data_IF_915776320589
#
_entry.id   IF_915776320589
#
_cell.length_a   1.000
_cell.length_b   1.000
_cell.length_c   1.000
_cell.angle_alpha   90.00
_cell.angle_beta   90.00
_cell.angle_gamma   90.00
#
_symmetry.space_group_name_H-M   'P 1'
#
loop_
_entity.id
_entity.type
_entity.pdbx_description
1 polymer ?
#
# COMPACT_ATOMS: atom_id res chain seq x y z
N UNK A 1 -14.21 39.30 -2.95
CA UNK A 1 -14.61 38.44 -1.72
C UNK A 1 -14.85 37.12 -2.81
N UNK A 2 -15.91 36.84 -3.74
CA UNK A 2 -15.84 35.60 -4.52
C UNK A 2 -14.59 34.91 -4.80
N UNK A 3 -13.44 36.08 -5.19
CA UNK A 3 -12.13 35.30 -5.83
C UNK A 3 -11.53 34.85 -4.98
N UNK A 4 -11.38 35.20 -3.40
CA UNK A 4 -10.96 34.68 -2.23
C UNK A 4 -11.20 33.46 -1.77
N UNK A 5 -12.77 33.51 -1.91
CA UNK A 5 -13.73 32.33 -1.81
C UNK A 5 -12.80 31.02 -2.72
N UNK A 6 -12.85 31.37 -3.60
CA UNK A 6 -12.37 30.93 -4.72
C UNK A 6 -11.21 29.81 -4.45
N UNK A 7 -10.03 30.68 -4.26
CA UNK A 7 -8.69 30.24 -3.92
C UNK A 7 -8.79 29.61 -2.59
N UNK A 8 -9.54 30.35 -2.00
CA UNK A 8 -9.55 29.29 -0.65
C UNK A 8 -9.99 27.43 -1.25
N UNK A 9 -11.19 27.32 -1.76
CA UNK A 9 -11.39 26.19 -2.09
C UNK A 9 -10.68 25.51 -3.04
N UNK A 10 -9.94 25.76 -3.48
CA UNK A 10 -9.14 25.34 -4.61
C UNK A 10 -7.89 24.60 -3.66
N UNK A 11 -7.38 25.30 -1.82
CA UNK A 11 -6.75 24.61 -1.37
C UNK A 11 -7.32 23.68 -0.83
N UNK A 12 -8.21 23.12 -0.76
CA UNK A 12 -8.97 21.42 -0.26
C UNK A 12 -8.03 20.53 -0.90
N UNK A 13 -8.03 19.78 -0.12
CA UNK A 13 -7.74 18.49 -0.38
C UNK A 13 -8.29 17.29 -0.11
N UNK A 14 -8.84 16.52 -1.44
CA UNK A 14 -9.18 15.09 -1.16
C UNK A 14 -8.60 14.25 -0.47
N UNK A 15 -9.06 13.30 0.53
CA UNK A 15 -9.06 12.56 1.97
C UNK A 15 -10.15 11.33 1.59
N UNK A 16 -9.70 10.23 0.98
CA UNK A 16 -10.44 9.30 1.19
C UNK A 16 -10.65 8.09 2.39
N UNK A 17 -10.05 8.63 3.55
CA UNK A 17 -9.85 7.66 4.49
C UNK A 17 -11.43 7.48 4.99
N UNK A 18 -11.84 6.33 5.04
CA UNK A 18 -13.34 5.84 5.38
C UNK A 18 -13.11 4.80 7.05
N UNK A 19 -11.99 5.19 7.59
CA UNK A 19 -11.79 5.26 8.54
C UNK A 19 -12.60 6.14 9.66
N UNK A 20 -12.18 7.28 9.38
CA UNK A 20 -12.87 8.37 9.95
C UNK A 20 -15.05 7.99 10.09
N UNK A 21 -15.65 7.53 9.39
CA UNK A 21 -16.83 6.93 9.69
C UNK A 21 -16.88 5.85 10.18
N UNK A 22 -16.23 4.78 10.73
CA UNK A 22 -15.88 4.11 11.64
C UNK A 22 -16.36 4.37 13.47
N UNK A 23 -17.06 3.84 13.98
CA UNK A 23 -17.92 3.88 15.44
C UNK A 23 -16.62 4.02 16.05
N UNK A 24 -16.17 4.50 17.25
CA UNK A 24 -15.25 4.49 18.11
C UNK A 24 -14.66 3.08 18.35
N UNK A 25 -15.63 2.02 18.39
CA UNK A 25 -15.10 1.04 18.78
C UNK A 25 -14.60 -0.31 18.01
N UNK A 26 -15.23 0.04 16.44
CA UNK A 26 -13.95 -0.15 15.22
C UNK A 26 -13.55 0.39 15.10
N UNK A 27 -12.85 1.74 14.87
CA UNK A 27 -11.69 2.39 15.16
C UNK A 27 -10.53 1.15 15.36
N UNK A 28 -10.75 1.23 16.64
CA UNK A 28 -9.42 -0.02 17.42
C UNK A 28 -9.02 -1.24 16.68
N UNK A 29 -10.37 -1.71 16.07
CA UNK A 29 -10.45 -2.81 15.68
C UNK A 29 -9.70 -2.56 13.53
N UNK A 30 -9.92 -1.31 13.22
CA UNK A 30 -9.27 -1.42 12.08
C UNK A 30 -7.77 -0.31 12.30
N UNK A 31 -7.65 0.29 13.11
CA UNK A 31 -6.29 0.97 13.35
C UNK A 31 -5.71 -0.56 13.47
N UNK A 32 -6.01 -1.43 14.15
CA UNK A 32 -5.47 -2.99 14.54
C UNK A 32 -5.31 -3.69 13.42
N UNK A 33 -6.04 -4.05 12.34
CA UNK A 33 -5.40 -4.35 10.97
C UNK A 33 -4.51 -3.22 10.74
N UNK A 34 -4.49 -1.77 9.98
CA UNK A 34 -4.23 -0.93 9.78
C UNK A 34 -2.75 -1.52 10.04
N UNK A 35 -1.97 -1.66 11.47
CA UNK A 35 -0.67 -1.76 11.79
C UNK A 35 -0.01 -3.05 11.26
N UNK A 36 -1.12 -3.47 10.88
CA UNK A 36 -0.10 -4.74 9.81
C UNK A 36 0.67 -3.98 8.92
N UNK A 37 1.74 -4.08 9.19
CA UNK A 37 2.85 -3.40 7.72
C UNK A 37 3.10 -4.12 6.31
N UNK A 38 2.53 -5.16 5.99
CA UNK A 38 2.30 -5.46 4.84
C UNK A 38 1.43 -5.34 4.18
N UNK A 39 0.14 -4.45 4.53
CA UNK A 39 -0.66 -4.01 3.51
C UNK A 39 -0.69 -2.63 3.40
N UNK A 40 0.41 -2.09 4.03
CA UNK A 40 0.68 -0.46 3.17
C UNK A 40 1.72 -0.89 2.36
N UNK A 41 2.50 -1.87 1.60
CA UNK A 41 3.33 -2.16 0.86
C UNK A 41 2.83 -2.18 -0.81
N UNK A 42 3.60 -2.18 -1.82
CA UNK A 42 3.36 -2.70 -3.04
C UNK A 42 4.13 -3.32 -3.44
N UNK A 43 3.75 -4.88 -4.19
CA UNK A 43 4.61 -5.49 -4.75
C UNK A 43 4.48 -5.60 -5.96
N UNK A 44 6.06 -5.37 -6.22
CA UNK A 44 6.07 -5.58 -8.11
C UNK A 44 6.75 -6.94 -8.65
N UNK A 45 5.51 -7.65 -9.28
CA UNK A 45 6.21 -8.98 -9.55
C UNK A 45 6.48 -8.89 -10.80
N UNK A 46 7.89 -9.19 -11.39
CA UNK A 46 8.78 -9.41 -12.49
C UNK A 46 8.26 -10.81 -12.88
N UNK A 47 7.39 -11.24 -14.21
CA UNK A 47 7.41 -12.32 -14.70
C UNK A 47 8.20 -12.69 -15.77
N UNK A 48 8.73 -13.99 -16.05
CA UNK A 48 9.42 -14.37 -17.26
C UNK A 48 8.73 -15.46 -18.03
N UNK A 49 7.25 -15.59 -18.03
CA UNK A 49 6.51 -16.75 -18.90
C UNK A 49 6.90 -18.07 -18.61
N UNK A 50 6.68 -19.11 -19.49
CA UNK A 50 7.47 -20.57 -19.53
C UNK A 50 8.43 -20.73 -19.48
N UNK A 51 9.68 -20.07 -20.16
CA UNK A 51 11.12 -20.56 -19.96
C UNK A 51 12.01 -19.39 -18.75
N UNK A 52 11.06 -19.07 -17.62
CA UNK A 52 11.72 -18.71 -16.19
C UNK A 52 12.79 -19.00 -16.25
N UNK A 53 13.09 -20.29 -15.66
CA UNK A 53 14.26 -20.65 -14.81
C UNK A 53 15.40 -20.37 -15.70
N UNK A 54 15.40 -20.34 -16.93
CA UNK A 54 16.74 -19.78 -17.68
C UNK A 54 17.37 -18.19 -17.56
N UNK A 55 15.87 -17.44 -17.58
CA UNK A 55 16.00 -15.68 -17.28
C UNK A 55 16.21 -15.48 -16.07
N UNK A 56 16.75 -16.45 -14.80
CA UNK A 56 16.76 -16.11 -13.40
C UNK A 56 17.62 -14.35 -13.57
N UNK A 57 18.45 -14.35 -14.21
CA UNK A 57 19.57 -13.39 -14.46
C UNK A 57 19.06 -12.20 -14.68
N UNK A 58 18.74 -12.05 -15.90
CA UNK A 58 17.57 -11.61 -16.71
C UNK A 58 16.49 -10.46 -15.75
N UNK A 59 15.70 -11.51 -14.68
CA UNK A 59 14.59 -10.70 -14.21
C UNK A 59 15.46 -10.17 -12.62
N UNK A 60 16.49 -10.79 -12.07
CA UNK A 60 17.62 -9.69 -11.43
C UNK A 60 17.88 -8.45 -12.14
N UNK A 61 18.22 -8.23 -13.10
CA UNK A 61 18.76 -7.31 -13.79
C UNK A 61 17.23 -6.14 -13.88
N UNK A 62 16.82 -6.84 -13.98
CA UNK A 62 15.48 -6.20 -14.53
C UNK A 62 14.90 -5.42 -12.98
N UNK A 63 14.96 -6.51 -12.02
CA UNK A 63 14.68 -5.49 -10.53
C UNK A 63 15.68 -4.69 -10.36
N UNK A 64 17.26 -4.94 -10.48
CA UNK A 64 18.39 -3.40 -10.29
C UNK A 64 17.84 -2.84 -11.21
N UNK A 65 17.10 -2.59 -12.73
CA UNK A 65 16.88 -1.69 -13.00
C UNK A 65 15.80 -0.84 -12.74
N UNK A 66 14.81 -1.78 -11.93
CA UNK A 66 13.52 -1.45 -11.83
C UNK A 66 14.23 0.15 -11.06
N UNK A 67 14.90 -0.50 -9.20
CA UNK A 67 15.32 0.31 -8.36
C UNK A 67 16.10 1.12 -8.43
N UNK A 68 16.85 1.56 -9.40
CA UNK A 68 18.09 2.01 -9.96
C UNK A 68 16.99 3.05 -10.90
N UNK A 69 15.81 3.11 -11.25
CA UNK A 69 14.97 4.32 -11.95
C UNK A 69 13.87 4.71 -10.61
N UNK A 70 13.43 3.87 -9.95
CA UNK A 70 12.96 4.50 -8.81
C UNK A 70 13.56 5.29 -7.61
N UNK A 71 15.04 5.00 -7.56
CA UNK A 71 15.68 5.40 -6.79
C UNK A 71 16.64 7.12 -7.43
N UNK A 72 16.79 7.12 -8.73
CA UNK A 72 17.17 8.13 -9.14
C UNK A 72 15.76 9.17 -9.29
N UNK A 73 14.68 9.23 -8.86
CA UNK A 73 13.44 9.77 -9.13
C UNK A 73 13.48 10.38 -7.46
N UNK A 74 13.70 12.21 -7.56
CA UNK A 74 13.56 12.98 -5.89
C UNK A 74 12.42 12.40 -5.20
N UNK A 75 11.33 12.46 -6.53
CA UNK A 75 9.92 12.56 -6.04
C UNK A 75 9.74 11.17 -5.47
N UNK A 76 10.20 9.99 -5.65
CA UNK A 76 9.56 8.83 -5.41
C UNK A 76 10.56 8.47 -4.11
N UNK A 77 11.87 8.82 -3.99
CA UNK A 77 12.59 8.76 -2.70
C UNK A 77 11.86 9.52 -1.46
N UNK A 78 10.85 10.56 -1.81
CA UNK A 78 10.90 11.55 -0.58
C UNK A 78 9.50 10.59 -0.06
N UNK A 79 8.68 9.70 -0.69
CA UNK A 79 7.67 9.58 -0.02
C UNK A 79 7.40 7.69 -0.12
N UNK A 80 8.54 6.94 -0.57
CA UNK A 80 8.59 5.57 -0.99
C UNK A 80 9.88 4.77 -0.92
N UNK A 81 9.97 3.66 -0.21
CA UNK A 81 11.61 3.32 -0.71
C UNK A 81 11.33 1.89 -1.12
N UNK A 82 12.31 1.57 -2.30
CA UNK A 82 12.19 0.54 -2.92
C UNK A 82 13.15 -1.30 -2.16
N UNK A 83 12.73 -1.91 -2.30
CA UNK A 83 13.51 -3.24 -1.34
C UNK A 83 13.52 -4.38 -2.67
N UNK A 84 14.21 -4.10 -3.45
CA UNK A 84 14.98 -5.15 -4.46
C UNK A 84 15.52 -6.58 -3.93
N UNK A 85 16.24 -6.23 -2.64
CA UNK A 85 17.00 -7.44 -2.45
C UNK A 85 16.39 -7.76 -1.15
N UNK A 86 16.65 -8.98 -0.17
CA UNK A 86 16.38 -9.40 0.97
C UNK A 86 17.40 -10.07 1.87
N UNK A 87 18.42 -9.45 1.67
CA UNK A 87 19.58 -9.96 2.66
C UNK A 87 20.04 -10.32 3.73
N UNK A 88 20.32 -9.91 4.78
CA UNK A 88 20.54 -9.83 6.22
C UNK A 88 19.48 -9.54 6.85
N UNK A 89 18.80 -8.71 6.49
CA UNK A 89 17.66 -7.53 7.12
C UNK A 89 16.43 -8.22 7.14
N UNK A 90 16.35 -9.30 6.01
CA UNK A 90 15.14 -9.98 5.95
C UNK A 90 15.35 -11.53 7.26
N UNK A 91 16.53 -12.23 7.25
CA UNK A 91 17.33 -12.59 8.50
C UNK A 91 16.88 -12.36 9.78
N UNK A 92 16.91 -10.80 9.96
CA UNK A 92 17.45 -10.35 11.07
C UNK A 92 15.78 -9.99 11.23
N UNK A 93 15.03 -9.44 10.70
CA UNK A 93 14.00 -8.69 11.05
C UNK A 93 13.33 -10.39 11.73
N UNK A 94 13.12 -11.74 10.80
CA UNK A 94 12.52 -12.98 11.29
C UNK A 94 13.10 -13.46 12.37
N UNK A 95 14.34 -12.93 12.92
CA UNK A 95 15.10 -13.38 14.19
C UNK A 95 14.47 -12.62 15.14
N UNK A 96 14.55 -11.39 15.24
CA UNK A 96 13.92 -10.59 16.26
C UNK A 96 12.28 -10.99 16.25
N UNK A 97 11.65 -10.74 15.37
CA UNK A 97 10.22 -11.80 15.40
C UNK A 97 10.06 -13.02 16.36
N UNK A 98 10.70 -13.71 16.07
CA UNK A 98 10.97 -14.99 16.65
C UNK A 98 11.11 -15.16 17.87
N UNK A 99 12.39 -14.39 18.09
CA UNK A 99 12.83 -14.01 19.49
C UNK A 99 11.76 -13.25 20.60
N UNK A 100 11.11 -12.25 19.53
CA UNK A 100 9.86 -11.45 20.31
C UNK A 100 8.74 -12.39 20.40
N UNK A 101 8.60 -13.14 19.83
CA UNK A 101 7.18 -13.68 19.95
C UNK A 101 7.18 -15.34 20.18
N UNK A 102 8.43 -15.64 20.58
CA UNK A 102 8.66 -17.50 20.95
C UNK A 102 7.54 -17.80 21.69
N UNK A 103 7.12 -17.09 22.63
CA UNK A 103 5.91 -18.31 23.36
C UNK A 103 4.80 -18.22 22.86
N UNK A 104 4.28 -17.50 21.84
CA UNK A 104 3.32 -17.09 21.05
C UNK A 104 3.26 -18.35 19.84
N UNK A 105 3.93 -18.89 19.34
CA UNK A 105 4.57 -19.84 18.44
C UNK A 105 5.00 -21.12 18.91
N UNK A 106 5.16 -20.99 19.82
CA UNK A 106 5.44 -23.04 20.78
C UNK A 106 4.01 -23.76 20.93
N UNK A 107 3.94 -24.62 20.83
CA UNK A 107 3.15 -25.40 21.29
C UNK A 107 3.72 -26.29 22.52
N UNK A 108 2.21 -26.91 23.07
CA UNK A 108 2.79 -27.53 24.47
C UNK A 108 3.81 -29.15 24.08
N UNK A 109 3.72 -29.63 22.84
CA UNK A 109 4.87 -30.44 22.88
C UNK A 109 5.94 -29.99 22.93
N UNK A 110 6.21 -28.44 22.24
CA UNK A 110 7.48 -27.85 22.13
C UNK A 110 8.53 -27.40 24.02
N UNK A 111 7.31 -27.10 24.51
CA UNK A 111 7.33 -27.22 25.96
C UNK A 111 7.75 -28.22 26.29
N UNK A 112 7.08 -29.25 26.39
CA UNK A 112 7.34 -30.39 26.91
C UNK A 112 9.34 -30.90 26.72
N UNK A 113 9.54 -30.40 25.08
CA UNK A 113 10.71 -30.66 24.50
C UNK A 113 11.67 -29.78 25.81
N UNK A 114 11.22 -28.12 25.60
CA UNK A 114 11.78 -27.90 26.34
C UNK A 114 12.41 -28.03 27.71
N UNK A 115 11.54 -28.30 28.71
CA UNK A 115 11.56 -29.26 30.09
C UNK A 115 13.04 -30.00 29.36
N UNK A 116 12.94 -31.17 28.57
CA UNK A 116 13.88 -31.96 28.44
C UNK A 116 15.52 -31.14 28.16
N UNK A 117 15.78 -30.24 27.11
CA UNK A 117 16.33 -29.25 26.92
C UNK A 117 17.87 -28.74 27.87
N UNK A 118 16.59 -28.31 28.92
CA UNK A 118 17.46 -27.77 30.16
C UNK A 118 17.73 -28.27 31.56
N UNK A 119 17.99 -29.83 31.33
CA UNK A 119 18.42 -30.03 32.42
C UNK A 119 19.66 -30.55 32.02
N UNK A 120 20.87 -31.14 33.06
CA UNK A 120 22.14 -30.87 33.23
C UNK A 120 22.69 -31.56 31.20
N UNK A 121 21.50 -32.74 31.24
CA UNK A 121 22.26 -33.89 30.37
C UNK A 121 21.73 -32.90 28.85
N UNK A 122 20.69 -32.85 28.71
CA UNK A 122 20.48 -31.93 27.72
C UNK A 122 21.28 -30.85 27.12
N UNK A 123 21.29 -30.04 28.06
CA UNK A 123 22.12 -28.50 28.00
C UNK A 123 24.16 -29.84 27.40
N UNK A 124 24.68 -30.50 27.62
CA UNK A 124 25.40 -30.77 27.81
C UNK A 124 25.47 -31.87 26.17
N UNK A 125 24.50 -32.22 25.94
CA UNK A 125 24.30 -32.62 24.65
C UNK A 125 24.38 -31.89 23.16
N UNK A 126 23.49 -30.35 23.51
CA UNK A 126 23.13 -29.71 22.97
C UNK A 126 24.69 -28.98 22.31
N UNK A 127 25.31 -28.63 23.97
CA UNK A 127 27.03 -27.98 23.98
C UNK A 127 27.51 -28.68 22.70
N UNK A 128 27.93 -30.19 23.01
CA UNK A 128 28.38 -31.29 22.23
C UNK A 128 28.25 -31.47 20.16
N UNK A 129 26.99 -31.28 20.83
CA UNK A 129 26.46 -31.24 19.02
C UNK A 129 26.56 -29.93 18.61
N UNK A 130 26.57 -28.61 19.14
CA UNK A 130 27.33 -27.14 18.71
C UNK A 130 28.54 -27.11 18.07
N UNK A 131 29.28 -27.71 19.30
CA UNK A 131 30.52 -27.71 18.91
C UNK A 131 31.05 -28.54 17.76
N UNK A 132 30.54 -29.85 17.32
CA UNK A 132 30.84 -30.41 16.24
C UNK A 132 29.91 -29.82 15.09
N UNK A 133 29.59 -28.91 14.99
CA UNK A 133 28.87 -28.18 14.12
C UNK A 133 29.80 -26.86 14.02
N UNK A 134 30.34 -26.05 14.89
CA UNK A 134 31.29 -25.40 14.71
C UNK A 134 32.54 -25.94 14.03
N UNK A 135 32.98 -27.25 14.44
CA UNK A 135 33.99 -27.69 13.40
C UNK A 135 33.71 -28.08 12.14
N UNK A 136 32.93 -27.96 11.48
CA UNK A 136 32.32 -28.59 10.21
C UNK A 136 32.70 -27.21 9.56
N UNK A 137 32.82 -27.48 7.98
CA UNK A 137 32.54 -26.45 6.92
C UNK A 137 31.93 -25.39 6.76
N UNK A 138 30.60 -25.26 7.33
CA UNK A 138 29.79 -24.65 7.56
C UNK A 138 29.32 -24.07 9.11
N UNK A 139 30.52 -24.23 9.69
CA UNK A 139 30.81 -23.88 10.74
C UNK A 139 30.56 -21.90 11.48
N UNK A 140 31.39 -21.80 9.86
CA UNK A 140 31.40 -19.88 10.40
C UNK A 140 30.46 -19.29 9.63
N UNK A 141 29.17 -19.96 9.31
CA UNK A 141 27.69 -19.55 8.54
C UNK A 141 27.13 -19.88 10.00
N UNK A 142 26.91 -20.17 10.44
CA UNK A 142 25.87 -21.29 11.55
C UNK A 142 26.52 -20.74 12.93
N UNK A 143 27.53 -20.05 13.03
CA UNK A 143 28.12 -19.56 15.01
C UNK A 143 27.50 -18.25 15.41
N UNK A 144 26.70 -17.64 14.74
CA UNK A 144 26.21 -16.50 14.94
C UNK A 144 24.57 -17.04 15.82
N UNK A 145 24.04 -18.05 15.20
CA UNK A 145 22.42 -19.03 15.15
C UNK A 145 23.02 -19.68 16.87
N UNK A 146 23.78 -20.46 16.75
CA UNK A 146 24.54 -21.25 17.99
C UNK A 146 24.54 -20.14 18.90
N UNK A 147 25.24 -18.94 18.61
CA UNK A 147 25.22 -17.98 19.83
C UNK A 147 24.09 -17.18 20.55
N UNK A 148 23.25 -17.24 19.79
CA UNK A 148 21.84 -16.83 20.27
C UNK A 148 21.20 -17.54 20.55
N UNK A 149 20.77 -19.23 19.84
CA UNK A 149 20.17 -19.89 20.64
C UNK A 149 20.91 -21.39 20.45
N UNK A 150 21.65 -21.15 21.93
CA UNK A 150 22.80 -22.14 22.44
C UNK A 150 21.76 -23.89 22.32
N UNK A 151 20.57 -23.79 22.75
CA UNK A 151 19.85 -25.01 23.03
C UNK A 151 18.76 -25.32 22.12
N UNK A 152 18.81 -24.57 20.82
CA UNK A 152 18.09 -24.66 19.94
C UNK A 152 16.07 -24.80 20.02
N UNK A 153 15.75 -23.84 21.13
CA UNK A 153 14.51 -23.84 21.99
C UNK A 153 13.66 -23.04 20.60
N UNK A 154 14.32 -21.88 19.68
CA UNK A 154 13.56 -21.49 18.12
C UNK A 154 13.10 -22.55 17.00
N UNK A 155 13.71 -23.92 17.54
CA UNK A 155 13.34 -24.48 15.94
C UNK A 155 11.81 -25.29 16.04
N UNK A 156 10.84 -25.35 17.24
CA UNK A 156 10.01 -25.49 16.71
C UNK A 156 9.38 -24.76 16.69
N UNK A 157 9.52 -23.27 16.62
CA UNK A 157 8.74 -22.16 16.35
C UNK A 157 8.91 -21.92 14.25
N UNK A 158 10.19 -21.97 14.51
CA UNK A 158 10.11 -22.16 12.56
C UNK A 158 9.60 -23.41 12.14
N UNK A 159 9.68 -24.92 12.55
CA UNK A 159 8.81 -25.41 12.24
C UNK A 159 7.17 -25.27 11.73
N UNK A 160 7.23 -24.68 13.14
CA UNK A 160 5.24 -24.13 12.74
C UNK A 160 5.27 -22.62 12.02
N UNK A 161 6.40 -21.85 11.42
CA UNK A 161 6.31 -21.03 10.75
C UNK A 161 6.11 -21.72 9.10
N UNK A 162 6.61 -22.72 8.90
CA UNK A 162 6.89 -23.67 7.79
C UNK A 162 5.42 -24.17 7.50
N UNK A 163 4.45 -24.31 8.91
CA UNK A 163 3.52 -25.24 8.95
C UNK A 163 2.14 -24.47 8.17
N UNK A 164 2.79 -22.93 8.57
CA UNK A 164 1.38 -21.85 8.66
C UNK A 164 1.68 -21.11 6.81
N UNK A 165 2.48 -21.88 6.30
CA UNK A 165 2.74 -21.88 4.97
C UNK A 165 3.55 -20.31 4.65
N UNK A 166 4.12 -19.62 5.68
CA UNK A 166 4.18 -17.85 5.44
C UNK A 166 5.65 -18.20 4.85
N UNK A 167 5.93 -17.92 3.55
CA UNK A 167 6.88 -18.22 2.60
C UNK A 167 7.04 -19.48 1.50
N UNK A 168 6.30 -20.60 2.09
CA UNK A 168 6.07 -21.93 1.47
C UNK A 168 5.70 -21.54 -0.40
N UNK A 169 5.29 -20.41 -0.22
CA UNK A 169 5.11 -20.19 -2.10
C UNK A 169 6.33 -19.87 -2.74
N UNK A 170 7.53 -19.21 -1.65
CA UNK A 170 8.44 -18.29 -2.26
C UNK A 170 9.95 -18.98 -1.99
N UNK A 171 11.10 -18.57 -2.41
CA UNK A 171 12.37 -18.86 -2.24
C UNK A 171 13.65 -17.72 -2.59
N UNK A 172 14.29 -17.83 -1.71
CA UNK A 172 14.90 -16.77 -1.93
C UNK A 172 16.49 -17.16 -2.80
N UNK A 173 16.93 -16.69 -3.57
CA UNK A 173 17.96 -16.76 -4.91
C UNK A 173 18.66 -15.62 -4.68
N UNK A 174 20.18 -15.44 -3.89
CA UNK A 174 21.09 -14.66 -4.64
C UNK A 174 20.24 -13.40 -4.29
N UNK A 175 19.56 -13.19 -2.59
CA UNK A 175 19.28 -12.19 -2.11
C UNK A 175 17.80 -11.81 -2.83
N UNK A 176 17.48 -12.39 -4.03
CA UNK A 176 15.94 -11.82 -4.46
C UNK A 176 15.12 -12.47 -3.98
N UNK A 177 13.40 -12.30 -3.93
CA UNK A 177 12.65 -13.52 -3.27
C UNK A 177 11.80 -13.95 -4.69
N UNK A 178 11.80 -14.86 -4.94
CA UNK A 178 11.45 -15.85 -5.97
C UNK A 178 10.52 -16.66 -5.70
N UNK A 179 9.06 -16.92 -6.39
CA UNK A 179 8.51 -17.51 -6.47
C UNK A 179 9.22 -19.07 -6.24
N UNK A 180 8.49 -20.06 -6.14
CA UNK A 180 9.35 -21.64 -5.94
C UNK A 180 9.32 -22.51 -7.25
N UNK A 181 8.85 -21.98 -8.46
CA UNK A 181 8.60 -22.09 -10.10
C UNK A 181 9.90 -21.16 -10.52
N UNK A 182 10.29 -20.12 -9.92
CA UNK A 182 11.17 -19.56 -10.43
C UNK A 182 10.44 -18.44 -11.50
N UNK A 183 9.20 -18.54 -11.88
CA UNK A 183 8.17 -17.72 -12.83
C UNK A 183 8.33 -15.84 -12.30
N UNK A 184 8.71 -15.70 -11.50
CA UNK A 184 8.00 -14.65 -10.54
C UNK A 184 9.31 -14.29 -9.62
N UNK A 185 9.86 -12.86 -9.80
CA UNK A 185 10.17 -11.79 -8.82
C UNK A 185 9.48 -11.45 -8.55
N UNK A 186 9.92 -10.68 -6.88
CA UNK A 186 8.54 -9.67 -6.35
C UNK A 186 9.88 -8.64 -5.73
N UNK A 187 9.75 -7.09 -5.84
CA UNK A 187 10.60 -6.02 -5.19
C UNK A 187 8.99 -5.55 -4.73
N UNK A 188 9.86 -5.23 -3.42
CA UNK A 188 8.28 -4.11 -2.64
C UNK A 188 9.11 -2.86 -2.09
N UNK A 189 7.74 -2.50 -2.42
CA UNK A 189 8.03 -0.66 -2.49
C UNK A 189 7.25 -0.39 -0.88
N UNK A 190 7.85 0.43 0.22
CA UNK A 190 7.18 0.83 0.92
C UNK A 190 6.65 2.33 0.96
N UNK A 191 5.91 2.87 0.72
CA UNK A 191 5.12 3.95 1.03
C UNK A 191 5.49 4.77 2.47
N UNK A 192 6.29 5.58 2.37
CA UNK A 192 6.02 6.83 3.85
C UNK A 192 5.21 7.59 4.27
N UNK A 193 4.09 7.54 3.36
CA UNK A 193 2.67 8.73 3.60
C UNK A 193 1.60 7.86 4.06
N UNK A 194 1.09 8.55 5.28
CA UNK A 194 -0.77 8.38 5.52
C UNK A 194 -1.38 7.65 4.65
N UNK A 195 -1.88 6.41 4.36
CA UNK A 195 -2.92 5.78 3.64
C UNK A 195 -4.30 6.46 2.99
N UNK A 196 -4.29 7.89 3.65
CA UNK A 196 -5.27 8.79 3.53
C UNK A 196 -4.92 9.91 2.78
N UNK A 197 -3.67 10.26 2.22
CA UNK A 197 -3.55 11.03 0.93
C UNK A 197 -2.96 10.75 -0.18
N UNK A 198 -4.31 10.49 -0.57
CA UNK A 198 -4.70 10.63 -2.19
C UNK A 198 -3.93 11.37 -3.25
N UNK A 199 -3.71 12.39 -2.77
CA UNK A 199 -2.87 12.93 -3.99
C UNK A 199 -1.40 12.95 -3.83
N UNK A 200 -0.52 12.37 -2.69
CA UNK A 200 0.35 11.89 -2.85
C UNK A 200 0.49 10.46 -3.30
N UNK A 201 -0.11 9.47 -3.43
CA UNK A 201 -0.59 8.59 -3.00
C UNK A 201 -0.78 8.39 -4.88
N UNK A 202 -1.49 9.34 -5.59
CA UNK A 202 -2.00 8.75 -7.06
C UNK A 202 0.00 9.07 -7.49
N UNK A 203 0.32 10.65 -7.50
CA UNK A 203 1.63 10.94 -8.15
C UNK A 203 2.69 9.82 -7.35
N UNK A 204 3.08 9.11 -6.61
CA UNK A 204 3.46 7.60 -6.66
C UNK A 204 3.54 6.87 -7.63
N UNK A 205 2.32 6.39 -7.67
CA UNK A 205 1.94 5.65 -8.08
C UNK A 205 1.69 5.65 -9.89
N UNK A 206 1.79 7.06 -10.38
CA UNK A 206 2.39 7.42 -12.01
C UNK A 206 3.69 7.70 -12.07
N UNK A 207 4.50 7.42 -10.66
CA UNK A 207 5.71 7.70 -11.19
C UNK A 207 5.96 5.73 -11.47
N UNK A 208 5.71 4.88 -10.70
CA UNK A 208 5.80 3.28 -10.51
C UNK A 208 5.53 2.63 -12.07
N UNK A 209 4.12 3.25 -12.79
CA UNK A 209 3.75 3.29 -14.30
C UNK A 209 5.30 3.20 -14.59
N UNK A 210 4.97 4.83 -15.05
CA UNK A 210 6.33 5.11 -15.99
C UNK A 210 7.69 4.61 -15.90
N UNK A 211 7.84 4.30 -15.06
CA UNK A 211 9.30 3.07 -14.44
C UNK A 211 9.35 2.04 -15.12
N UNK A 212 8.16 1.32 -14.76
CA UNK A 212 7.22 -0.01 -15.38
C UNK A 212 7.07 -0.36 -17.08
N UNK A 213 6.67 1.07 -17.41
CA UNK A 213 6.18 1.32 -18.81
C UNK A 213 7.54 0.79 -19.59
N UNK A 214 8.67 1.78 -19.25
CA UNK A 214 9.92 1.99 -19.76
C UNK A 214 10.72 0.41 -19.72
N UNK A 215 10.58 -0.14 -18.35
CA UNK A 215 11.06 -1.72 -18.45
C UNK A 215 10.38 -2.33 -18.89
N UNK A 216 9.12 -2.61 -19.20
CA UNK A 216 8.33 -3.15 -19.87
C UNK A 216 8.73 -2.93 -21.49
N UNK A 217 8.90 -2.33 -22.05
CA UNK A 217 9.40 -1.82 -23.22
C UNK A 217 11.07 -2.32 -23.57
N UNK A 218 12.13 -2.16 -22.75
CA UNK A 218 13.16 -2.53 -22.77
C UNK A 218 13.40 -3.87 -22.82
N UNK A 219 12.54 -4.46 -21.60
CA UNK A 219 12.75 -6.53 -21.15
C UNK A 219 11.86 -7.05 -22.01
N UNK A 220 11.28 -6.19 -23.34
CA UNK A 220 10.09 -7.26 -24.20
C UNK A 220 10.46 -7.96 -24.93
N UNK A 221 11.83 -7.85 -25.21
CA UNK A 221 12.60 -8.72 -26.39
C UNK A 221 13.27 -9.91 -25.53
N UNK A 222 13.38 -9.96 -24.05
CA UNK A 222 13.66 -11.40 -23.46
C UNK A 222 12.28 -12.09 -22.70
N UNK A 223 10.95 -11.30 -22.88
CA UNK A 223 9.71 -11.89 -22.68
C UNK A 223 9.52 -11.33 -21.24
N UNK A 224 9.98 -10.25 -20.74
CA UNK A 224 9.90 -10.36 -19.25
C UNK A 224 8.70 -8.57 -19.09
N UNK A 225 8.09 -8.74 -18.24
CA UNK A 225 6.73 -8.44 -17.71
C UNK A 225 7.01 -7.87 -16.48
N UNK A 226 6.76 -6.72 -15.92
CA UNK A 226 6.18 -6.09 -14.51
C UNK A 226 5.26 -5.43 -14.52
N UNK A 227 4.57 -5.67 -13.27
CA UNK A 227 3.47 -5.40 -12.80
C UNK A 227 3.45 -5.23 -11.37
N UNK A 228 2.59 -4.70 -11.15
CA UNK A 228 2.19 -3.88 -9.56
C UNK A 228 1.04 -4.45 -9.04
N UNK A 229 1.13 -4.68 -7.57
CA UNK A 229 0.01 -4.72 -7.22
C UNK A 229 0.20 -4.62 -5.48
N UNK A 230 -1.25 -4.11 -4.84
CA UNK A 230 -0.93 -3.75 -3.20
C UNK A 230 -1.83 -2.65 -2.89
N UNK A 231 -2.04 -2.94 -1.56
CA UNK A 231 -3.59 -1.81 -1.02
C UNK A 231 -3.12 0.11 -1.21
N UNK A 232 -2.02 0.66 -1.19
CA UNK A 232 -1.66 2.03 -1.93
C UNK A 232 -2.15 2.03 -3.20
N UNK A 233 -1.80 0.96 -4.02
CA UNK A 233 -2.01 1.10 -5.62
C UNK A 233 -3.37 0.75 -5.76
N UNK A 234 -4.35 -0.34 -5.13
CA UNK A 234 -5.79 0.17 -5.10
C UNK A 234 -6.43 1.02 -4.75
N UNK A 235 -6.04 1.57 -3.65
CA UNK A 235 -6.20 3.08 -2.79
C UNK A 235 -6.74 4.60 -4.01
N UNK A 236 -4.97 4.22 -4.89
CA UNK A 236 -5.16 5.27 -6.01
C UNK A 236 -5.88 5.68 -7.00
N UNK A 237 -5.87 4.04 -7.53
CA UNK A 237 -6.84 3.56 -8.41
C UNK A 237 -7.91 4.27 -8.15
N UNK A 238 -8.49 3.74 -7.32
CA UNK A 238 -10.30 3.70 -6.70
C UNK A 238 -10.40 5.30 -6.71
N UNK A 239 -9.04 6.09 -6.29
CA UNK A 239 -9.70 7.35 -5.98
C UNK A 239 -9.09 8.44 -6.93
N UNK A 240 -9.04 8.07 -8.44
CA UNK A 240 -8.73 8.27 -9.39
C UNK A 240 -10.22 7.97 -10.10
N UNK A 241 -10.35 6.69 -9.99
CA UNK A 241 -11.78 6.35 -10.52
C UNK A 241 -13.04 7.32 -10.41
N UNK A 242 -12.97 7.41 -8.61
CA UNK A 242 -14.33 8.24 -7.94
C UNK A 242 -13.85 9.24 -8.49
N UNK A 243 -12.54 10.05 -8.57
CA UNK A 243 -12.34 11.82 -8.81
C UNK A 243 -13.01 11.85 -10.43
N UNK A 244 -12.54 11.28 -11.38
CA UNK A 244 -13.25 11.40 -12.69
C UNK A 244 -14.63 10.82 -12.99
N UNK A 245 -15.27 9.85 -12.37
CA UNK A 245 -16.67 9.61 -12.07
C UNK A 245 -17.37 10.80 -11.95
N UNK A 246 -17.02 11.61 -10.66
CA UNK A 246 -17.49 12.51 -10.27
C UNK A 246 -17.42 13.65 -10.95
N UNK A 247 -16.44 14.26 -12.06
CA UNK A 247 -16.17 15.02 -12.32
C UNK A 247 -17.41 14.43 -13.86
N UNK A 248 -17.35 13.84 -14.28
CA UNK A 248 -18.31 13.19 -15.40
C UNK A 248 -19.75 13.69 -14.96
N UNK A 249 -20.28 12.71 -14.22
CA UNK A 249 -21.54 13.25 -13.21
C UNK A 249 -21.95 14.95 -13.06
N UNK A 250 -21.02 15.16 -12.57
CA UNK A 250 -21.37 16.41 -12.22
C UNK A 250 -21.52 17.62 -13.08
N UNK A 251 -20.77 17.40 -14.32
CA UNK A 251 -20.34 17.97 -15.80
C UNK A 251 -21.91 17.58 -16.67
N UNK A 252 -22.49 16.34 -16.58
CA UNK A 252 -23.56 15.87 -17.17
C UNK A 252 -24.93 16.17 -16.23
N UNK A 253 -24.61 16.16 -14.71
CA UNK A 253 -25.95 17.09 -14.36
C UNK A 253 -26.34 18.77 -14.42
N UNK A 254 -24.98 19.11 -14.43
CA UNK A 254 -25.35 20.77 -14.79
C UNK A 254 -25.76 21.04 -16.12
N UNK A 255 -25.51 19.83 -17.38
CA UNK A 255 -25.99 20.16 -18.18
C UNK A 255 -27.18 19.71 -18.83
N UNK A 256 -27.45 18.80 -18.07
CA UNK A 256 -29.32 18.04 -17.83
C UNK A 256 -29.81 19.26 -17.06
N UNK A 257 -29.65 19.69 -16.35
CA UNK A 257 -30.08 21.29 -15.08
C UNK A 257 -30.13 22.79 -16.07
N UNK A 258 -28.94 22.73 -16.80
CA UNK A 258 -28.93 23.91 -17.62
C UNK A 258 -30.34 24.28 -18.77
N UNK A 259 -30.51 22.78 -19.65
CA UNK A 259 -31.25 22.19 -20.95
C UNK A 259 -32.21 22.47 -19.97
N UNK A 260 -32.73 21.71 -19.41
CA UNK A 260 -33.81 21.64 -18.29
C UNK A 260 -34.47 23.01 -18.12
N UNK A 261 -33.71 23.78 -17.45
CA UNK A 261 -34.40 25.59 -16.83
C UNK A 261 -34.37 26.34 -18.24
N UNK A 262 -33.44 25.92 -19.26
CA UNK A 262 -33.98 26.81 -20.48
C UNK A 262 -34.62 26.38 -21.64
N UNK A 263 -35.31 25.16 -21.64
CA UNK A 263 -36.13 24.53 -21.91
C UNK A 263 -37.36 25.22 -21.14
N UNK A 264 -37.34 25.23 -19.67
CA UNK A 264 -38.64 25.50 -19.13
C UNK A 264 -39.28 27.19 -18.79
N UNK A 265 -38.22 27.76 -18.93
CA UNK A 265 -38.58 29.23 -19.28
C UNK A 265 -37.88 29.95 -20.03
N UNK A 266 -39.21 30.94 -20.72
CA UNK A 266 -39.01 31.74 -21.76
C UNK A 266 -37.44 33.17 -21.83
N UNK A 267 -37.28 32.85 -20.78
CA UNK A 267 -36.22 33.83 -20.18
C UNK A 267 -35.17 33.90 -20.06
N UNK A 268 -33.92 33.45 -20.97
CA UNK A 268 -32.47 32.83 -20.94
C UNK A 268 -31.84 33.33 -19.52
N UNK A 269 -32.29 34.38 -19.51
CA UNK A 269 -31.41 35.35 -17.83
C UNK A 269 -32.19 34.56 -16.60
N UNK A 270 -33.52 33.82 -16.50
CA UNK A 270 -33.72 33.26 -15.35
C UNK A 270 -32.73 32.14 -15.18
N UNK A 271 -32.18 31.78 -16.27
CA UNK A 271 -31.15 30.19 -15.73
C UNK A 271 -30.12 31.00 -14.81
N UNK A 272 -29.21 32.10 -15.25
CA UNK A 272 -28.36 32.82 -14.27
C UNK A 272 -28.61 32.91 -13.29
N UNK A 273 -29.99 33.60 -13.29
CA UNK A 273 -30.60 33.93 -11.76
C UNK A 273 -30.54 33.37 -11.44
N UNK A 274 -31.09 32.39 -11.51
CA UNK A 274 -31.18 30.75 -10.76
C UNK A 274 -30.08 30.18 -10.00
N UNK A 275 -29.09 29.83 -10.81
CA UNK A 275 -27.52 29.67 -10.62
C UNK A 275 -26.60 30.32 -9.97
N UNK A 276 -26.77 31.41 -9.94
CA UNK A 276 -25.66 32.41 -9.01
C UNK A 276 -26.08 32.19 -7.73
N UNK A 277 -27.09 32.15 -7.05
CA UNK A 277 -27.30 31.60 -5.33
C UNK A 277 -26.74 30.46 -4.96
N UNK A 278 -26.77 29.35 -5.91
CA UNK A 278 -26.43 28.21 -5.94
C UNK A 278 -24.88 28.06 -5.37
N UNK A 279 -24.01 28.80 -7.07
CA UNK A 279 -22.89 28.50 -7.29
C UNK A 279 -21.87 29.49 -5.88
N UNK A 280 -22.90 30.80 -5.17
CA UNK A 280 -22.00 30.86 -3.80
C UNK A 280 -22.42 30.68 -3.22
N UNK A 281 -22.94 30.03 -2.98
CA UNK A 281 -23.64 29.22 -1.97
C UNK A 281 -22.89 28.01 -1.62
N UNK A 282 -22.22 27.10 -2.53
CA UNK A 282 -21.23 25.89 -2.65
C UNK A 282 -20.05 26.61 -2.51
N UNK A 283 -19.36 28.07 -3.20
CA UNK A 283 -17.96 28.61 -2.74
C UNK A 283 -17.81 29.23 -1.42
N UNK A 284 -19.10 29.63 -0.98
CA UNK A 284 -18.89 29.89 0.70
C UNK A 284 -19.07 28.29 1.67
N UNK A 285 -19.44 27.66 1.31
CA UNK A 285 -19.49 26.30 2.04
C UNK A 285 -17.61 25.74 1.49
N UNK A 286 -17.63 25.22 0.69
CA UNK A 286 -16.25 25.28 0.26
C UNK A 286 -15.11 26.11 0.80
N UNK A 287 -14.91 26.99 0.65
CA UNK A 287 -14.30 27.45 1.11
C UNK A 287 -14.71 27.96 3.37
N UNK A 288 -15.25 28.05 3.74
CA UNK A 288 -15.17 27.46 5.33
C UNK A 288 -14.77 26.23 5.36
N UNK A 289 -14.81 24.84 4.50
CA UNK A 289 -14.32 24.01 4.84
C UNK A 289 -12.96 23.89 4.73
N UNK A 290 -12.30 24.86 3.57
CA UNK A 290 -10.56 24.69 3.27
C UNK A 290 -10.19 25.33 4.84
N UNK A 291 -10.93 26.61 5.44
CA UNK A 291 -10.55 27.27 6.29
C UNK A 291 -10.20 26.36 7.77
N UNK A 292 -11.65 25.47 7.80
CA UNK A 292 -11.59 25.00 8.71
C UNK A 292 -10.97 23.16 9.43
N UNK A 293 -10.78 22.77 8.06
CA UNK A 293 -11.08 21.14 8.27
C UNK A 293 -10.06 20.68 6.91
N UNK A 294 -9.37 21.87 5.71
CA UNK A 294 -8.18 21.30 5.30
C UNK A 294 -8.84 20.38 4.31
N UNK A 295 -9.48 19.31 4.49
CA UNK A 295 -9.56 17.78 3.64
C UNK A 295 -11.16 17.87 3.49
N UNK A 296 -11.43 17.52 2.51
CA UNK A 296 -12.98 16.63 2.25
C UNK A 296 -12.86 15.38 1.91
N UNK A 297 -13.91 14.39 2.07
CA UNK A 297 -14.53 13.47 1.80
C UNK A 297 -14.92 13.45 0.46
N UNK A 298 -14.55 12.43 -0.30
CA UNK A 298 -15.94 12.32 -1.92
C UNK A 298 -16.95 11.86 -1.33
N UNK A 299 -17.26 11.13 -0.15
CA UNK A 299 -18.73 11.09 0.31
C UNK A 299 -19.45 12.44 0.45
N UNK A 300 -18.82 13.34 1.45
CA UNK A 300 -19.15 14.76 1.52
C UNK A 300 -19.27 15.59 0.81
N UNK A 301 -18.50 15.34 -0.39
CA UNK A 301 -18.93 16.44 -1.82
C UNK A 301 -20.56 15.56 -2.54
N UNK A 302 -20.39 14.18 -3.02
CA UNK A 302 -21.63 13.68 -3.14
C UNK A 302 -23.10 14.15 -2.22
N UNK A 303 -23.06 14.18 -1.10
CA UNK A 303 -24.16 14.54 -0.24
C UNK A 303 -24.35 16.22 -0.33
N UNK A 304 -23.26 17.09 -0.40
CA UNK A 304 -23.35 18.34 -0.74
C UNK A 304 -23.83 18.33 -2.29
N UNK A 305 -23.75 18.18 -3.35
CA UNK A 305 -24.73 17.89 -4.43
C UNK A 305 -25.85 17.97 -4.37
N UNK A 306 -26.67 17.11 -3.75
CA UNK A 306 -27.90 16.66 -2.67
C UNK A 306 -28.41 18.18 -2.56
N UNK A 307 -27.77 18.32 -1.23
CA UNK A 307 -28.12 20.23 -0.98
C UNK A 307 -28.16 20.82 -1.86
N UNK A 308 -27.25 20.92 -2.88
CA UNK A 308 -27.46 21.67 -4.32
C UNK A 308 -28.26 22.11 -4.70
N UNK A 309 -29.09 20.59 -4.93
CA UNK A 309 -29.70 20.56 -6.03
C UNK A 309 -31.59 20.72 -5.28
N UNK A 310 -31.25 20.79 -3.78
CA UNK A 310 -32.48 21.53 -2.96
C UNK A 310 -32.39 22.79 -3.14
N UNK A 311 -31.47 23.62 -3.28
CA UNK A 311 -31.00 25.30 -3.33
C UNK A 311 -31.50 25.86 -4.54
N UNK A 312 -31.41 24.90 -5.76
CA UNK A 312 -31.64 24.96 -7.16
C UNK A 312 -33.17 25.55 -7.22
N UNK A 313 -34.08 24.15 -6.10
CA UNK A 313 -35.54 24.10 -6.01
C UNK A 313 -35.98 25.69 -5.33
N UNK A 314 -35.29 25.71 -4.96
CA UNK A 314 -35.59 27.36 -4.17
C UNK A 314 -35.74 28.38 -4.69
N UNK A 315 -34.43 28.32 -5.39
CA UNK A 315 -34.01 29.76 -6.13
C UNK A 315 -34.48 29.30 -7.35
N UNK A 316 -35.44 28.54 -8.04
CA UNK A 316 -36.70 28.84 -9.17
C UNK A 316 -37.68 28.93 -8.20
N UNK A 317 -38.21 28.71 -7.29
CA UNK A 317 -39.40 29.07 -6.93
C UNK A 317 -39.71 30.88 -6.32
N UNK A 318 -38.57 31.09 -6.64
CA UNK A 318 -38.44 32.51 -6.36
C UNK A 318 -38.34 33.68 -7.84
N UNK A 319 -38.38 32.79 -8.64
CA UNK A 319 -37.91 33.29 -10.17
C UNK A 319 -39.37 33.03 -10.88
#
# INVERSE_FOLDING_TARGET
LVVAMGAAALQLRFSENITGFFPDGERKAAAAFSNLKIKDKIAVMINAGEDAADKTDEMMACADSLAARLNADTLFRRYAEVEATFGSELADGMRSFLQGNLPLLLSEADYARMDTLVTPRGIAQAMEGNYRRLLSPVGGFIDEYIYDDPLGLSFGALGKLQELNIGGSYTLCDDYLFSKDMTTLLVFISPHYQSGDTGVGDRLIERIESALEGLNAEYAAAGITADYYGGPAVAAYNARQIKRDMMLTLNIAILIIVVFITLSFRNKFAVLLALIPVALGALFALAIMSLTCHTISSIAVGAGTVVMGIALSYSIHIL
#
